data_IF_900756138282
#
_entry.id   IF_900756138282
#
_cell.length_a   1.000
_cell.length_b   1.000
_cell.length_c   1.000
_cell.angle_alpha   90.00
_cell.angle_beta   90.00
_cell.angle_gamma   90.00
#
_symmetry.space_group_name_H-M   'P 1'
#
loop_
_entity.id
_entity.type
_entity.pdbx_description
1 polymer ?
#
# COMPACT_ATOMS: atom_id res chain seq x y z
N UNK A 1 2.33 8.86 10.59
CA UNK A 1 0.66 8.91 10.88
C UNK A 1 0.36 10.26 9.96
N UNK A 2 0.57 10.94 9.87
CA UNK A 2 0.18 12.43 9.05
C UNK A 2 -0.81 11.97 7.41
N UNK A 3 -0.82 10.67 7.30
CA UNK A 3 -1.42 10.22 5.69
C UNK A 3 -2.42 9.33 6.77
N UNK A 4 -2.14 8.65 7.23
CA UNK A 4 -3.28 7.48 7.57
C UNK A 4 -3.85 7.37 9.22
N UNK A 5 -3.70 8.75 9.59
CA UNK A 5 -3.94 9.12 11.18
C UNK A 5 -3.17 7.89 12.06
N UNK A 6 -3.46 7.91 13.16
CA UNK A 6 -2.78 6.86 14.06
C UNK A 6 -3.28 5.88 14.33
N UNK A 7 -2.45 4.56 14.10
CA UNK A 7 -2.90 3.49 14.54
C UNK A 7 -2.40 2.55 15.71
N UNK A 8 -3.75 2.02 16.33
CA UNK A 8 -3.42 1.34 17.32
C UNK A 8 -2.41 0.52 17.69
N UNK A 9 -2.19 -0.04 16.82
CA UNK A 9 -1.34 -1.09 16.37
C UNK A 9 -0.43 -1.23 15.45
N UNK A 10 0.96 -1.73 15.41
CA UNK A 10 1.86 -1.03 14.11
C UNK A 10 2.74 -2.60 14.17
N UNK A 11 2.34 -3.59 13.25
CA UNK A 11 2.65 -5.06 13.37
C UNK A 11 3.91 -4.58 12.04
N UNK A 12 4.85 -4.97 12.61
CA UNK A 12 6.43 -5.10 11.50
C UNK A 12 7.04 -6.37 11.72
N UNK A 13 8.27 -6.82 11.05
CA UNK A 13 9.24 -7.77 11.83
C UNK A 13 10.23 -7.58 12.59
N UNK A 14 11.09 -8.55 13.07
CA UNK A 14 11.79 -8.46 14.32
C UNK A 14 13.15 -7.79 13.55
N UNK A 15 13.52 -7.04 13.36
CA UNK A 15 14.75 -6.56 12.42
C UNK A 15 14.54 -5.54 13.78
N UNK A 16 16.00 -5.41 14.41
CA UNK A 16 16.55 -4.34 15.93
C UNK A 16 16.03 -2.69 15.03
N UNK A 17 16.38 -2.26 13.84
CA UNK A 17 15.83 -1.09 13.45
C UNK A 17 14.74 -0.48 13.44
N UNK A 18 13.60 -1.34 13.63
CA UNK A 18 12.50 -0.36 13.82
C UNK A 18 11.78 -0.66 14.59
N UNK A 19 12.42 -1.61 15.79
CA UNK A 19 12.11 -0.83 17.99
C UNK A 19 12.99 0.37 18.06
N UNK A 20 13.73 0.47 17.08
CA UNK A 20 14.56 1.60 17.37
C UNK A 20 14.15 2.96 16.51
N UNK A 21 13.84 2.74 15.21
CA UNK A 21 13.00 3.70 14.47
C UNK A 21 11.16 4.25 15.66
N UNK A 22 10.89 3.16 16.06
CA UNK A 22 9.67 3.35 16.88
C UNK A 22 9.80 4.40 18.18
N UNK A 23 10.69 4.48 18.84
CA UNK A 23 11.25 4.44 19.95
C UNK A 23 11.74 6.08 19.80
N UNK A 24 12.24 6.40 18.19
CA UNK A 24 12.17 7.53 17.82
C UNK A 24 10.87 8.68 17.49
N UNK A 25 9.99 7.79 17.27
CA UNK A 25 8.67 8.50 17.24
C UNK A 25 7.48 8.50 18.10
N UNK A 26 7.87 7.60 19.14
CA UNK A 26 7.25 7.68 20.39
C UNK A 26 6.11 6.61 20.25
N UNK A 27 5.92 5.85 19.65
CA UNK A 27 5.00 4.75 19.93
C UNK A 27 5.84 3.19 19.94
N UNK A 28 6.57 3.45 20.71
CA UNK A 28 6.85 1.98 20.48
C UNK A 28 6.37 0.78 21.44
N UNK A 29 5.18 1.73 22.28
CA UNK A 29 4.57 0.73 22.57
C UNK A 29 3.17 -0.53 22.00
N UNK A 30 3.52 0.34 21.02
CA UNK A 30 1.95 -0.10 19.49
C UNK A 30 2.95 -1.15 18.55
N UNK A 31 4.18 -1.69 18.91
CA UNK A 31 4.86 -2.81 18.29
C UNK A 31 4.12 -4.03 18.21
N UNK A 32 3.63 -4.75 17.42
CA UNK A 32 3.59 -6.14 17.58
C UNK A 32 4.17 -6.92 16.34
N UNK A 33 4.94 -8.05 17.19
CA UNK A 33 5.75 -8.49 16.19
C UNK A 33 5.28 -10.28 16.38
N UNK A 34 5.30 -11.13 15.42
CA UNK A 34 4.90 -12.22 15.41
C UNK A 34 5.21 -13.34 13.90
N UNK A 35 5.32 -14.72 14.40
CA UNK A 35 5.28 -15.19 12.88
C UNK A 35 4.08 -14.84 12.39
N UNK A 36 3.85 -14.31 10.88
CA UNK A 36 3.42 -14.35 9.37
C UNK A 36 2.42 -13.07 9.54
N UNK A 37 2.39 -12.53 10.89
CA UNK A 37 1.71 -11.29 11.00
C UNK A 37 1.92 -10.23 10.11
N UNK A 38 2.99 -9.92 9.20
CA UNK A 38 3.52 -8.82 8.50
C UNK A 38 3.29 -9.40 7.15
N UNK A 39 2.55 -10.57 7.16
CA UNK A 39 2.28 -11.06 5.30
C UNK A 39 1.34 -10.16 4.26
N UNK A 40 0.55 -9.74 5.17
CA UNK A 40 -0.28 -8.50 4.46
C UNK A 40 0.91 -7.52 3.83
N UNK A 41 1.73 -6.92 4.92
CA UNK A 41 2.65 -6.34 4.32
C UNK A 41 3.54 -6.86 3.24
N UNK A 42 3.94 -7.95 3.63
CA UNK A 42 4.65 -8.20 2.63
C UNK A 42 4.22 -8.63 0.97
N UNK A 43 3.13 -9.12 1.00
CA UNK A 43 2.09 -9.03 0.67
C UNK A 43 1.60 -8.02 -1.02
N UNK A 44 1.98 -7.01 -0.11
CA UNK A 44 1.33 -5.87 -0.45
C UNK A 44 2.73 -5.16 -1.37
N UNK A 45 3.71 -5.69 -1.45
CA UNK A 45 5.21 -5.43 -2.05
C UNK A 45 4.64 -6.33 -3.50
N UNK A 46 4.31 -7.25 -3.70
CA UNK A 46 4.30 -7.86 -4.62
C UNK A 46 3.56 -7.32 -5.99
N UNK A 47 2.53 -6.68 -5.86
CA UNK A 47 1.83 -5.59 -7.57
C UNK A 47 3.37 -4.81 -7.54
N UNK A 48 3.45 -4.16 -6.63
CA UNK A 48 4.63 -2.73 -6.57
C UNK A 48 5.77 -3.72 -7.51
N UNK A 49 6.30 -4.97 -7.01
CA UNK A 49 7.86 -5.21 -7.37
C UNK A 49 7.46 -6.00 -9.28
N UNK A 50 6.22 -6.70 -8.76
CA UNK A 50 5.73 -7.21 -10.26
C UNK A 50 5.93 -6.24 -11.27
N UNK A 51 4.90 -5.03 -11.34
CA UNK A 51 5.24 -3.54 -12.54
C UNK A 51 6.13 -2.98 -11.94
N UNK A 52 7.23 -3.08 -11.43
CA UNK A 52 9.00 -1.99 -11.54
C UNK A 52 9.22 -2.86 -12.04
N UNK A 53 9.17 -4.31 -12.26
CA UNK A 53 9.77 -5.41 -13.22
C UNK A 53 9.62 -4.93 -14.52
N UNK A 54 8.10 -5.16 -14.46
CA UNK A 54 7.60 -5.09 -16.00
C UNK A 54 8.37 -3.77 -16.84
N UNK A 55 8.90 -2.40 -16.15
CA UNK A 55 9.28 -1.68 -16.49
C UNK A 55 10.71 -1.94 -16.54
N UNK A 56 11.41 -2.51 -16.68
CA UNK A 56 13.00 -2.69 -16.68
C UNK A 56 13.55 -2.73 -15.47
N UNK A 57 12.92 -2.43 -13.99
CA UNK A 57 13.35 -1.48 -13.20
C UNK A 57 13.48 -0.34 -13.40
N UNK A 58 13.70 0.47 -12.35
CA UNK A 58 14.49 2.21 -12.67
C UNK A 58 15.59 2.16 -11.84
N UNK A 59 16.45 2.99 -13.04
CA UNK A 59 17.93 3.18 -13.06
C UNK A 59 18.13 4.61 -11.73
N UNK A 60 17.51 5.52 -11.97
CA UNK A 60 17.32 6.87 -11.32
C UNK A 60 16.28 7.05 -9.70
N UNK A 61 16.83 7.18 -9.15
CA UNK A 61 15.73 7.12 -7.80
C UNK A 61 14.57 8.08 -8.17
N UNK A 62 15.10 9.38 -8.49
CA UNK A 62 13.85 9.88 -8.68
C UNK A 62 12.66 9.91 -10.06
N UNK A 63 13.10 8.23 -10.53
CA UNK A 63 12.00 7.58 -10.95
C UNK A 63 11.06 6.67 -10.63
N UNK A 64 11.97 6.44 -9.51
CA UNK A 64 11.50 5.30 -8.30
C UNK A 64 10.39 6.11 -7.62
N UNK A 65 11.05 7.23 -7.14
CA UNK A 65 9.82 8.23 -6.40
C UNK A 65 8.19 8.51 -7.06
N UNK A 66 9.10 8.90 -8.33
CA UNK A 66 7.33 9.37 -9.37
C UNK A 66 6.80 8.19 -9.41
N UNK A 67 7.03 7.10 -9.60
CA UNK A 67 6.72 5.73 -9.63
C UNK A 67 6.05 5.36 -8.74
N UNK A 68 6.72 5.52 -7.03
CA UNK A 68 5.78 4.99 -6.21
C UNK A 68 4.61 6.11 -5.76
N UNK A 69 4.89 7.25 -6.07
CA UNK A 69 3.78 8.27 -5.61
C UNK A 69 2.35 8.26 -6.53
N UNK A 70 2.64 7.67 -7.91
CA UNK A 70 1.71 7.05 -8.88
C UNK A 70 0.95 5.64 -8.74
N UNK A 71 1.70 4.70 -8.26
CA UNK A 71 1.56 3.62 -8.41
C UNK A 71 0.64 3.27 -6.99
N UNK A 72 0.89 4.13 -5.93
CA UNK A 72 0.14 3.76 -4.64
C UNK A 72 -1.24 4.04 -4.72
N UNK A 73 -1.60 5.14 -5.22
CA UNK A 73 -2.69 5.23 -5.30
C UNK A 73 -4.08 5.32 -6.70
N UNK A 74 -3.26 4.73 -7.53
CA UNK A 74 -3.63 3.53 -9.21
C UNK A 74 -3.77 2.46 -8.38
N UNK A 75 -3.03 1.49 -7.57
CA UNK A 75 -2.98 0.36 -6.95
C UNK A 75 -4.25 0.43 -6.01
N UNK A 76 -4.32 1.54 -5.23
CA UNK A 76 -5.08 1.05 -4.04
C UNK A 76 -6.70 1.43 -4.69
N UNK A 77 -7.20 2.87 -5.65
CA UNK A 77 -8.36 2.88 -6.04
C UNK A 77 -9.09 1.38 -6.66
N UNK A 78 -8.16 0.71 -7.65
CA UNK A 78 -8.76 -0.46 -8.40
C UNK A 78 -8.51 -1.43 -7.46
N UNK A 79 -7.58 -1.78 -6.28
CA UNK A 79 -7.56 -2.93 -5.93
C UNK A 79 -8.98 -3.16 -4.71
N UNK A 80 -10.16 -3.39 -4.84
CA UNK A 80 -11.01 -3.76 -4.25
C UNK A 80 -11.01 -4.68 -3.55
N UNK A 81 -10.44 -5.36 -3.25
CA UNK A 81 -10.29 -6.55 -2.55
C UNK A 81 -11.82 -7.79 -3.01
N UNK A 82 -11.50 -7.88 -3.76
CA UNK A 82 -12.93 -9.09 -4.43
C UNK A 82 -13.43 -9.96 -3.11
N UNK A 83 -12.30 -10.32 -2.44
CA UNK A 83 -12.97 -11.73 -1.54
C UNK A 83 -13.78 -11.05 -0.53
N UNK A 84 -13.61 -9.89 -0.06
CA UNK A 84 -14.66 -9.49 0.37
C UNK A 84 -16.15 -8.81 -0.03
N UNK A 85 -16.34 -8.50 -0.78
CA UNK A 85 -17.58 -8.66 -1.90
C UNK A 85 -17.99 -8.98 -2.36
N UNK A 86 -19.65 -9.10 -2.60
CA UNK A 86 -20.44 -9.90 -3.19
C UNK A 86 -19.91 -9.65 -4.57
N UNK A 87 -20.41 -10.42 -5.47
CA UNK A 87 -19.74 -10.20 -7.13
C UNK A 87 -20.78 -8.39 -7.66
N UNK A 88 -22.01 -8.43 -7.45
CA UNK A 88 -22.86 -7.31 -7.65
C UNK A 88 -21.94 -6.03 -7.14
N UNK A 89 -22.12 -6.37 -5.90
CA UNK A 89 -21.01 -4.84 -5.53
C UNK A 89 -19.54 -4.42 -5.71
N UNK A 90 -19.12 -5.60 -5.94
CA UNK A 90 -17.43 -5.57 -6.60
C UNK A 90 -17.59 -5.31 -8.07
N UNK A 91 -18.79 -5.44 -9.03
CA UNK A 91 -19.12 -5.12 -10.17
C UNK A 91 -19.13 -3.19 -9.73
N UNK A 92 -20.30 -3.14 -9.25
CA UNK A 92 -20.85 -1.35 -8.93
C UNK A 92 -19.27 -0.55 -8.50
N UNK A 93 -18.71 -0.91 -7.44
CA UNK A 93 -17.63 -0.40 -7.48
C UNK A 93 -16.22 -0.29 -8.19
N UNK A 94 -16.12 -1.39 -8.75
CA UNK A 94 -15.55 -1.06 -10.51
C UNK A 94 -15.93 -0.29 -11.18
N UNK A 95 -17.02 -0.04 -11.52
CA UNK A 95 -17.67 0.76 -12.25
C UNK A 95 -17.48 1.87 -11.76
N UNK A 96 -17.50 2.64 -10.85
CA UNK A 96 -17.24 3.75 -9.81
C UNK A 96 -16.32 4.35 -10.01
N UNK A 97 -15.22 3.70 -9.33
CA UNK A 97 -13.82 3.62 -9.81
C UNK A 97 -13.05 3.85 -11.42
N UNK A 98 -13.94 3.20 -12.26
CA UNK A 98 -13.56 3.77 -13.57
C UNK A 98 -14.00 5.01 -14.12
N UNK A 99 -15.13 5.16 -13.93
CA UNK A 99 -15.97 6.52 -13.66
C UNK A 99 -15.16 7.80 -13.43
N UNK A 100 -14.53 7.53 -12.10
CA UNK A 100 -14.00 8.71 -11.48
C UNK A 100 -12.68 8.66 -12.01
N UNK A 101 -12.04 7.78 -12.73
CA UNK A 101 -10.71 7.79 -13.37
C UNK A 101 -10.61 8.45 -14.62
N UNK A 102 -11.83 8.24 -14.90
CA UNK A 102 -12.04 8.81 -16.54
C UNK A 102 -12.40 10.07 -16.28
N UNK A 103 -13.05 11.02 -15.26
CA UNK A 103 -13.16 12.29 -15.04
C UNK A 103 -11.82 13.01 -14.72
N UNK A 104 -10.88 12.34 -14.02
CA UNK A 104 -9.78 12.67 -13.70
C UNK A 104 -8.86 13.04 -14.48
N UNK A 105 -9.17 12.30 -15.72
CA UNK A 105 -8.24 12.36 -16.89
C UNK A 105 -9.09 13.56 -18.52
N UNK A 106 -10.32 14.04 -17.65
CA UNK A 106 -10.98 14.51 -18.96
C UNK A 106 -10.91 16.15 -18.02
N UNK A 107 -10.04 16.42 -17.31
CA UNK A 107 -9.93 17.16 -16.68
C UNK A 107 -8.94 18.24 -16.69
#
# INVERSE_FOLDING_TARGET
MKRYGGPEVVVMDKLRSYGAAMKVVSNADRQETGRWVNNRAENSHVPFRRRERAMLRLRRMRCLQKFAAVHSPVHNHFNQERHFYSRDNFKFNRTAALTEWRQLLSA
#
